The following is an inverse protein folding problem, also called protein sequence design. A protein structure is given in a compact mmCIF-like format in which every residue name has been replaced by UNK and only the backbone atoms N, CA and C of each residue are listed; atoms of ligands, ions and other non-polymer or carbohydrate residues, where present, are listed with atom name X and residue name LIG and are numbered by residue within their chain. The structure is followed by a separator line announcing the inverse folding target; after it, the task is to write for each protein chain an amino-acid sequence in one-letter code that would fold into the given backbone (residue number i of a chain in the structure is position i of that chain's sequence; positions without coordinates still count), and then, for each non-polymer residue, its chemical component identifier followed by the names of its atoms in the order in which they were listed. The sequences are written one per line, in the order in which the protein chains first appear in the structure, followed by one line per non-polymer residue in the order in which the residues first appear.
data_IF_211386769738
#
_entry.id   IF_211386769738
#
_cell.length_a   1.000
_cell.length_b   1.000
_cell.length_c   1.000
_cell.angle_alpha   90.00
_cell.angle_beta   90.00
_cell.angle_gamma   90.00
#
_symmetry.space_group_name_H-M   'P 1'
#
loop_
_entity.id
_entity.type
_entity.pdbx_description
1 polymer ?
#
# COMPACT_ATOMS: atom_id res chain seq x y z
N UNK A 1 11.08 -6.68 7.04
CA UNK A 1 12.48 -7.18 6.51
C UNK A 1 12.98 -7.90 8.27
N UNK A 2 13.19 -9.09 7.77
CA UNK A 2 13.73 -9.98 9.27
C UNK A 2 15.36 -9.40 9.39
N UNK A 3 16.08 -9.06 10.14
CA UNK A 3 17.15 -8.42 10.54
C UNK A 3 17.57 -9.93 11.66
N UNK A 4 18.42 -10.07 12.53
CA UNK A 4 19.10 -10.78 13.37
C UNK A 4 18.85 -10.13 14.61
N UNK A 5 18.77 -9.22 14.69
CA UNK A 5 18.71 -8.28 15.62
C UNK A 5 17.55 -7.35 15.91
N UNK A 6 16.47 -6.56 15.20
CA UNK A 6 15.61 -6.04 14.46
C UNK A 6 14.31 -6.87 13.18
N UNK A 7 13.25 -6.86 13.65
CA UNK A 7 12.58 -6.43 12.42
C UNK A 7 11.51 -5.28 12.04
N UNK A 8 11.67 -5.16 10.50
CA UNK A 8 10.68 -3.99 10.37
C UNK A 8 9.45 -4.78 9.30
N UNK A 9 8.32 -4.29 9.63
CA UNK A 9 7.16 -4.29 8.61
C UNK A 9 7.59 -3.50 7.39
N UNK A 10 7.45 -4.48 6.11
CA UNK A 10 7.84 -3.19 5.11
C UNK A 10 6.35 -4.01 3.98
N UNK A 11 5.39 -2.75 3.46
CA UNK A 11 4.24 -2.57 3.41
C UNK A 11 4.41 -1.73 2.01
N UNK A 12 3.11 -1.62 1.22
CA UNK A 12 2.71 -0.46 0.60
C UNK A 12 2.53 1.01 1.47
N UNK A 13 3.30 1.72 1.17
CA UNK A 13 2.91 3.44 2.05
C UNK A 13 1.47 3.98 1.48
N UNK A 14 0.42 3.99 0.44
CA UNK A 14 -0.25 4.73 0.12
C UNK A 14 0.01 5.86 -0.48
N UNK A 15 1.46 5.49 -0.81
CA UNK A 15 1.55 7.45 -1.13
C UNK A 15 0.73 8.11 -2.29
N UNK A 16 0.91 9.47 -1.79
CA UNK A 16 0.16 10.63 -2.55
C UNK A 16 0.21 10.44 -3.96
N UNK A 17 1.67 10.53 -4.03
CA UNK A 17 1.60 10.68 -5.94
C UNK A 17 1.86 9.83 -6.46
N UNK A 18 1.68 8.52 -5.88
CA UNK A 18 1.71 6.89 -6.24
C UNK A 18 2.61 7.06 -7.84
N UNK A 19 4.10 6.83 -7.59
CA UNK A 19 4.43 6.30 -8.71
C UNK A 19 4.27 5.16 -9.63
N UNK A 20 3.89 4.13 -8.99
CA UNK A 20 2.94 3.03 -9.76
C UNK A 20 1.97 3.46 -10.13
N UNK A 21 1.32 3.98 -10.11
CA UNK A 21 -0.34 4.35 -10.66
C UNK A 21 0.09 5.27 -11.89
N UNK A 22 1.04 6.51 -11.62
CA UNK A 22 1.41 7.32 -12.31
C UNK A 22 2.24 6.51 -14.20
N UNK A 23 3.03 5.28 -13.68
CA UNK A 23 3.18 4.15 -14.75
C UNK A 23 2.37 3.53 -15.31
N UNK A 24 1.38 3.21 -14.81
CA UNK A 24 0.30 2.28 -15.57
C UNK A 24 -0.28 2.38 -16.70
N UNK A 25 0.07 2.11 -17.74
CA UNK A 25 -0.70 2.15 -19.18
C UNK A 25 -1.82 2.16 -19.51
N UNK A 26 -2.45 1.04 -18.40
CA UNK A 26 -4.00 0.90 -18.60
C UNK A 26 -4.53 1.69 -17.90
N UNK A 27 -4.12 2.68 -16.96
CA UNK A 27 -4.65 3.21 -16.10
C UNK A 27 -5.30 2.69 -14.78
N UNK A 28 -5.13 1.13 -14.89
CA UNK A 28 -5.10 -0.04 -14.09
C UNK A 28 -5.09 0.37 -12.56
N UNK A 29 -4.83 1.07 -12.04
CA UNK A 29 -4.30 1.95 -10.82
C UNK A 29 -4.83 2.86 -10.52
N UNK A 30 -5.92 3.26 -9.51
CA UNK A 30 -6.80 4.38 -9.35
C UNK A 30 -6.67 4.43 -7.76
N UNK A 31 -7.41 5.51 -7.32
CA UNK A 31 -7.52 5.88 -6.39
C UNK A 31 -9.32 5.91 -6.12
N UNK A 32 -9.89 4.91 -5.10
CA UNK A 32 -10.91 4.42 -4.44
C UNK A 32 -10.66 4.13 -3.24
N UNK A 33 -12.21 4.53 -2.22
CA UNK A 33 -12.20 4.27 -1.32
C UNK A 33 -11.07 4.78 0.28
N UNK A 34 -10.56 5.55 -0.50
CA UNK A 34 -9.85 6.58 -0.08
C UNK A 34 -8.17 5.69 0.20
N UNK A 35 -8.19 4.71 -0.60
CA UNK A 35 -6.83 3.62 -1.03
C UNK A 35 -6.59 4.10 -2.38
N UNK A 36 -5.18 3.56 -2.65
CA UNK A 36 -4.41 3.40 -4.20
C UNK A 36 -5.04 1.59 -4.44
N UNK A 37 -6.24 1.29 -4.90
CA UNK A 37 -6.32 -0.08 -5.30
C UNK A 37 -5.95 -0.45 -6.88
N UNK A 38 -5.68 -1.75 -7.00
CA UNK A 38 -6.08 -2.51 -8.45
C UNK A 38 -6.89 -2.95 -8.98
N UNK A 39 -7.07 -2.19 -10.17
CA UNK A 39 -8.47 -2.80 -11.39
C UNK A 39 -8.30 -4.38 -12.08
N UNK A 40 -7.93 -5.28 -11.44
CA UNK A 40 -7.48 -6.52 -11.92
C UNK A 40 -8.07 -6.79 -13.36
N UNK A 41 -9.50 -6.23 -14.08
CA UNK A 41 -9.97 -6.08 -15.02
C UNK A 41 -9.54 -5.27 -16.09
N UNK A 42 -8.16 -4.47 -15.89
CA UNK A 42 -7.89 -3.42 -17.02
C UNK A 42 -5.86 -4.11 -16.70
N UNK A 43 -5.49 -4.49 -15.77
CA UNK A 43 -4.15 -5.24 -15.67
C UNK A 43 -3.93 -6.05 -16.77
N UNK A 44 -2.64 -5.46 -17.49
CA UNK A 44 -2.09 -6.15 -18.36
C UNK A 44 -0.83 -7.29 -17.84
N UNK A 45 -0.67 -6.81 -16.53
CA UNK A 45 0.95 -7.43 -16.14
C UNK A 45 2.62 -7.13 -16.66
N UNK A 46 2.10 -5.95 -17.20
CA UNK A 46 2.92 -5.42 -17.71
C UNK A 46 4.15 -5.40 -16.33
N UNK A 47 4.04 -5.31 -15.58
CA UNK A 47 5.22 -4.95 -14.21
C UNK A 47 5.93 -3.57 -14.47
N UNK A 48 5.43 -2.69 -15.35
CA UNK A 48 5.87 -0.79 -14.33
C UNK A 48 5.97 -0.85 -13.36
N UNK A 49 4.94 -1.17 -12.92
CA UNK A 49 4.29 -0.60 -11.14
C UNK A 49 5.26 -1.50 -10.40
N UNK A 50 6.47 -2.22 -10.24
CA UNK A 50 7.30 -2.88 -9.77
C UNK A 50 8.06 -2.49 -9.67
N UNK A 51 8.72 -1.93 -10.96
CA UNK A 51 9.82 -0.62 -11.38
C UNK A 51 9.46 0.18 -11.01
N UNK A 52 8.37 0.99 -10.56
CA UNK A 52 8.41 2.06 -10.44
C UNK A 52 8.05 2.19 -8.63
N UNK A 53 7.81 1.53 -8.20
CA UNK A 53 7.62 1.57 -6.59
C UNK A 53 9.28 1.59 -5.98
N UNK A 54 9.04 2.47 -4.90
CA UNK A 54 10.20 3.17 -4.01
C UNK A 54 10.64 1.62 -3.25
N UNK A 55 9.42 1.50 -2.88
CA UNK A 55 9.41 0.60 -1.53
C UNK A 55 9.18 -0.95 -1.87
N UNK A 56 9.54 -1.09 -3.10
CA UNK A 56 9.63 -2.48 -3.58
C UNK A 56 8.05 -3.41 -3.21
N UNK A 57 6.92 -2.74 -2.95
CA UNK A 57 5.66 -2.91 -2.62
C UNK A 57 4.81 -3.80 -3.46
N UNK A 58 5.02 -3.33 -4.41
CA UNK A 58 3.99 -3.80 -5.72
C UNK A 58 4.61 -5.50 -6.18
N UNK A 59 3.99 -6.48 -6.22
CA UNK A 59 3.81 -7.43 -6.52
C UNK A 59 2.79 -7.81 -8.03
N UNK A 60 3.49 -8.52 -8.97
CA UNK A 60 2.81 -9.53 -10.01
C UNK A 60 3.21 -10.44 -10.83
N UNK A 61 2.26 -11.71 -10.21
CA UNK A 61 2.29 -12.92 -10.07
C UNK A 61 1.05 -13.53 -10.72
N UNK A 62 0.74 -14.86 -11.23
CA UNK A 62 0.00 -15.65 -11.64
C UNK A 62 -0.86 -16.00 -10.69
N UNK A 63 -2.13 -15.72 -10.70
CA UNK A 63 -3.40 -16.01 -10.07
C UNK A 63 -4.80 -16.76 -10.59
N UNK A 64 -5.05 -17.95 -10.38
CA UNK A 64 -5.92 -19.01 -11.00
C UNK A 64 -5.91 -18.26 -12.55
N UNK A 65 -5.12 -18.83 -13.24
CA UNK A 65 -4.44 -18.78 -14.69
C UNK A 65 -4.68 -17.08 -15.41
N UNK A 66 -4.58 -16.19 -14.45
CA UNK A 66 -4.19 -14.74 -14.90
C UNK A 66 -3.16 -14.06 -14.04
N UNK A 67 -2.92 -13.34 -14.93
CA UNK A 67 -1.48 -12.17 -14.19
C UNK A 67 -2.18 -11.00 -13.42
N UNK A 68 -2.13 -11.27 -12.50
CA UNK A 68 -2.30 -9.97 -11.37
C UNK A 68 -1.44 -8.94 -10.84
N UNK A 69 -1.70 -7.92 -10.55
CA UNK A 69 -1.12 -6.85 -9.64
C UNK A 69 -1.22 -7.34 -8.53
N UNK A 70 -0.44 -7.28 -7.43
CA UNK A 70 -0.93 -7.07 -6.36
C UNK A 70 -0.28 -5.90 -5.04
N UNK A 71 -1.02 -5.32 -4.02
CA UNK A 71 -0.61 -4.41 -3.18
C UNK A 71 -1.48 -4.54 -2.30
N UNK A 72 -0.98 -4.05 -0.95
CA UNK A 72 -2.12 -3.37 0.30
C UNK A 72 -3.34 -2.78 -0.16
N UNK A 73 -4.35 -3.44 -0.18
CA UNK A 73 -5.84 -2.76 -0.37
C UNK A 73 -6.08 -1.56 0.81
N UNK A 74 -5.52 -1.77 1.91
CA UNK A 74 -5.81 -1.54 3.14
C UNK A 74 -6.78 -1.88 3.30
N UNK A 75 -6.83 -3.55 2.91
CA UNK A 75 -8.49 -3.69 3.72
C UNK A 75 -9.44 -2.99 3.11
N UNK A 76 -9.50 -2.49 2.28
CA UNK A 76 -10.88 -1.72 1.78
C UNK A 76 -11.86 -2.59 2.02
N UNK A 77 -12.20 -3.76 1.48
CA UNK A 77 -13.61 -5.01 1.83
C UNK A 77 -13.68 -5.02 3.19
N UNK A 78 -13.12 -4.57 4.44
CA UNK A 78 -13.67 -5.12 5.92
C UNK A 78 -13.66 -4.17 6.65
N UNK A 79 -14.86 -3.94 7.35
CA UNK A 79 -15.36 -3.15 7.96
C UNK A 79 -14.31 -2.62 9.09
N UNK A 80 -13.55 -3.55 9.90
CA UNK A 80 -12.45 -3.06 11.10
C UNK A 80 -11.39 -2.85 10.20
N UNK A 81 -10.95 -2.33 8.93
CA UNK A 81 -10.12 -1.93 8.52
C UNK A 81 -9.26 -3.06 8.56
N UNK A 82 -7.79 -2.36 8.26
CA UNK A 82 -6.14 -3.12 8.39
C UNK A 82 -6.31 -4.14 9.32
N UNK A 83 -6.18 -5.56 8.67
CA UNK A 83 -5.89 -6.51 9.45
C UNK A 83 -4.49 -6.79 10.29
N UNK A 84 -3.82 -6.43 9.80
CA UNK A 84 -2.26 -6.01 9.95
C UNK A 84 -1.71 -5.31 10.92
N UNK A 85 -2.71 -4.13 10.81
CA UNK A 85 -2.56 -3.37 12.13
C UNK A 85 -3.83 -3.82 13.38
N UNK A 86 -4.84 -4.56 13.23
CA UNK A 86 -5.60 -5.05 14.32
C UNK A 86 -4.84 -6.04 15.21
N UNK A 87 -3.92 -7.21 14.12
CA UNK A 87 -3.70 -8.16 14.64
C UNK A 87 -2.35 -8.49 15.29
N UNK A 88 -1.16 -6.69 15.00
CA UNK A 88 -0.44 -6.61 16.05
C UNK A 88 -0.42 -6.35 17.62
N UNK A 89 0.38 -7.28 18.13
CA UNK A 89 0.55 -7.60 19.66
C UNK A 89 1.27 -6.05 20.21
N UNK A 90 2.03 -5.52 19.51
CA UNK A 90 2.75 -4.61 19.63
C UNK A 90 2.14 -3.00 19.84
N UNK A 91 1.00 -3.29 19.27
CA UNK A 91 0.60 -2.05 17.94
C UNK A 91 1.68 -1.21 17.78
N UNK A 92 2.49 -1.74 17.18
CA UNK A 92 3.74 -0.86 16.34
C UNK A 92 3.34 -0.29 15.00
N UNK A 93 2.08 -1.01 14.74
CA UNK A 93 1.49 -0.63 12.66
C UNK A 93 0.29 0.14 13.26
N UNK A 94 0.28 1.26 12.77
CA UNK A 94 -1.37 2.77 12.88
C UNK A 94 -1.24 2.88 11.36
N UNK A 95 -2.58 3.12 11.25
CA UNK A 95 -2.34 3.71 9.89
C UNK A 95 -2.58 5.35 10.16
N UNK A 96 -2.06 6.27 9.92
CA UNK A 96 -1.85 7.49 9.83
C UNK A 96 -2.26 8.43 8.72
N UNK A 97 -3.10 9.39 9.02
CA UNK A 97 -3.58 10.46 8.18
C UNK A 97 -2.43 11.61 8.23
N UNK A 98 -1.98 11.84 7.19
CA UNK A 98 -0.68 12.66 7.03
C UNK A 98 -1.08 14.23 7.42
N UNK A 99 -2.33 14.52 7.38
CA UNK A 99 -3.07 15.73 7.73
C UNK A 99 -3.34 15.96 9.28
N UNK A 100 -3.79 14.98 10.28
CA UNK A 100 -3.70 14.98 11.60
C UNK A 100 -2.26 14.76 12.54
N UNK A 101 -1.30 13.81 11.63
CA UNK A 101 0.12 14.11 12.13
C UNK A 101 1.19 15.03 11.93
N UNK A 102 1.11 15.74 10.72
CA UNK A 102 1.34 17.37 10.58
C UNK A 102 0.63 18.01 12.07
N UNK A 103 -1.01 18.05 12.25
CA UNK A 103 -1.01 19.26 13.03
C UNK A 103 -0.41 18.54 14.52
N UNK A 104 -0.26 16.70 14.81
CA UNK A 104 0.46 16.40 15.96
C UNK A 104 1.66 17.39 16.34
N UNK A 105 2.47 17.33 15.19
CA UNK A 105 3.55 17.66 15.68
C UNK A 105 3.73 18.79 15.64
N UNK A 106 2.83 19.81 14.97
CA UNK A 106 2.83 21.21 15.50
C UNK A 106 2.61 21.47 17.11
N UNK A 107 1.89 20.95 17.42
CA UNK A 107 1.65 20.79 18.68
C UNK A 107 2.59 20.60 19.73
N UNK A 108 3.58 19.19 19.58
CA UNK A 108 4.29 19.13 20.40
C UNK A 108 5.32 20.15 20.46
N UNK A 109 5.45 20.70 19.20
CA UNK A 109 6.72 22.46 19.10
C UNK A 109 6.34 23.41 19.84
N UNK A 110 5.00 23.24 19.88
CA UNK A 110 4.62 24.57 21.21
C UNK A 110 4.90 24.35 22.71
#
# INVERSE_FOLDING_TARGET
VKGATFTTAVGCHQCEDAPCANVCPTGAIHRAAGAWLVEQARCIGCKSCMVACPFGAMQVRVVEDRVQALKCDLCAHREGGPACVEACPTHALRCIDPARLRAERLRNLA
#
